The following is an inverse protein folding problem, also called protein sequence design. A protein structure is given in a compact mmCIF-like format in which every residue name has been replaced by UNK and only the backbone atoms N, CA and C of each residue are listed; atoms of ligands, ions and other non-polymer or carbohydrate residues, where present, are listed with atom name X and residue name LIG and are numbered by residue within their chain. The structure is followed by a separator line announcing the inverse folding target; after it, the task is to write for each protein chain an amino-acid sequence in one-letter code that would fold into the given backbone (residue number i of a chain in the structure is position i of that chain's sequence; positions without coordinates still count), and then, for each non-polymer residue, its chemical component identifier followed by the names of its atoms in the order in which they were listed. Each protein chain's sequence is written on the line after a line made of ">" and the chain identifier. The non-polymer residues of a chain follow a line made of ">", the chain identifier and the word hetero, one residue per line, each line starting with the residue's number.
data_IF_442683544215
#
_entry.id   IF_442683544215
#
_cell.length_a   1.000
_cell.length_b   1.000
_cell.length_c   1.000
_cell.angle_alpha   90.00
_cell.angle_beta   90.00
_cell.angle_gamma   90.00
#
_symmetry.space_group_name_H-M   'P 1'
#
loop_
_entity.id
_entity.type
_entity.pdbx_description
1 polymer ?
#
# COMPACT_ATOMS: atom_id res chain seq x y z
N UNK A 1 0.28 -14.60 -0.48
CA UNK A 1 0.76 -14.14 -2.10
C UNK A 1 1.20 -12.91 -1.74
N UNK A 2 1.58 -11.57 -3.22
CA UNK A 2 1.85 -10.61 -2.71
C UNK A 2 1.67 -9.99 -4.26
N UNK A 3 1.42 -8.86 -3.80
CA UNK A 3 0.48 -8.21 -4.66
C UNK A 3 1.05 -6.73 -4.88
N UNK A 4 1.76 -6.17 -5.70
CA UNK A 4 2.33 -4.80 -6.22
C UNK A 4 1.02 -3.97 -6.93
N UNK A 5 1.62 -2.25 -6.04
CA UNK A 5 0.76 -1.30 -6.36
C UNK A 5 1.10 -0.41 -6.75
N UNK A 6 1.09 0.58 -7.62
CA UNK A 6 1.89 2.11 -8.35
C UNK A 6 1.22 3.03 -7.02
N UNK A 7 1.57 4.05 -6.10
CA UNK A 7 1.11 4.75 -5.71
C UNK A 7 1.89 6.10 -5.82
N UNK A 8 1.30 7.34 -5.44
CA UNK A 8 1.94 8.53 -5.67
C UNK A 8 2.57 9.25 -4.29
N UNK A 9 2.89 8.33 -3.55
CA UNK A 9 3.20 8.65 -1.64
C UNK A 9 5.04 9.38 -2.42
N UNK A 10 5.36 10.14 -1.60
CA UNK A 10 6.52 10.64 -1.55
C UNK A 10 7.22 10.71 0.01
N UNK A 11 6.62 11.26 1.08
CA UNK A 11 6.99 10.93 1.90
C UNK A 11 7.41 9.83 3.13
N UNK A 12 7.95 9.77 3.48
CA UNK A 12 8.61 8.21 4.96
C UNK A 12 7.40 8.50 5.54
N UNK A 13 6.84 9.81 6.10
CA UNK A 13 5.84 9.90 7.15
C UNK A 13 4.55 9.57 6.66
N UNK A 14 4.36 9.58 5.31
CA UNK A 14 2.73 8.79 4.59
C UNK A 14 2.77 7.47 4.33
N UNK A 15 3.95 7.42 3.99
CA UNK A 15 4.05 5.81 4.04
C UNK A 15 4.01 5.20 5.11
N UNK A 16 4.66 5.47 6.56
CA UNK A 16 4.34 5.09 7.63
C UNK A 16 2.98 4.90 8.18
N UNK A 17 2.33 6.05 8.06
CA UNK A 17 1.04 6.37 8.07
C UNK A 17 -0.19 5.11 7.76
N UNK A 18 0.12 5.17 6.12
CA UNK A 18 -0.39 3.99 5.15
C UNK A 18 -0.10 2.61 6.25
N UNK A 19 0.94 2.34 6.41
CA UNK A 19 1.20 1.31 6.81
C UNK A 19 0.56 0.82 8.01
N UNK A 20 0.34 1.82 8.89
CA UNK A 20 0.19 1.71 10.27
C UNK A 20 -1.62 1.72 10.20
N UNK A 21 -1.92 2.26 9.31
CA UNK A 21 -3.58 1.97 9.27
C UNK A 21 -3.95 0.65 8.89
N UNK A 22 -3.07 0.12 7.47
CA UNK A 22 -3.71 -0.80 6.85
C UNK A 22 -3.56 -2.15 7.55
N UNK A 23 -1.98 -2.01 8.65
CA UNK A 23 -2.29 -3.32 9.29
C UNK A 23 -2.53 -2.98 10.96
N UNK A 24 -3.65 -2.17 11.17
CA UNK A 24 -4.33 -1.82 12.19
C UNK A 24 -5.86 -2.65 11.45
N UNK A 25 -6.03 -2.40 10.86
CA UNK A 25 -7.22 -3.60 9.67
C UNK A 25 -6.86 -4.75 9.61
N UNK A 26 -5.51 -4.78 9.24
CA UNK A 26 -4.79 -6.37 8.72
C UNK A 26 -3.61 -6.91 9.56
N UNK A 27 -3.40 -7.02 10.23
CA UNK A 27 -2.32 -7.35 11.19
C UNK A 27 -1.52 -8.16 10.62
N UNK A 28 -2.04 -9.12 9.94
CA UNK A 28 -1.78 -9.98 9.27
C UNK A 28 -0.38 -9.82 7.57
N UNK A 29 -1.17 -8.83 7.39
CA UNK A 29 -0.45 -7.94 5.87
C UNK A 29 0.77 -7.25 6.88
N UNK A 30 2.07 -7.83 5.28
CA UNK A 30 3.52 -7.52 5.57
C UNK A 30 3.58 -5.96 4.35
N UNK A 31 3.30 -5.07 4.76
CA UNK A 31 3.21 -4.09 4.31
C UNK A 31 4.99 -3.39 3.77
N UNK A 32 5.01 -3.10 2.53
CA UNK A 32 6.47 -2.27 2.28
C UNK A 32 6.28 -1.25 1.32
N UNK A 33 6.99 0.21 1.22
CA UNK A 33 7.01 0.86 0.54
C UNK A 33 8.20 1.18 -0.23
N UNK A 34 8.56 1.16 -1.43
CA UNK A 34 9.58 0.93 -2.30
C UNK A 34 9.68 2.55 -2.76
N UNK A 35 10.11 3.78 -1.66
CA UNK A 35 10.63 4.72 -2.24
C UNK A 35 11.39 5.41 -3.69
N UNK A 36 12.32 4.48 -3.43
CA UNK A 36 13.46 4.61 -4.09
C UNK A 36 13.33 4.05 -5.40
N UNK A 37 12.54 3.57 -5.88
CA UNK A 37 11.96 3.33 -7.28
C UNK A 37 11.06 4.60 -7.59
N UNK A 38 11.12 4.90 -8.88
CA UNK A 38 10.36 6.01 -9.38
C UNK A 38 9.11 5.75 -9.57
N UNK A 39 8.22 4.73 -9.38
CA UNK A 39 7.00 4.76 -9.65
C UNK A 39 6.46 4.17 -7.70
N UNK A 40 7.20 4.70 -7.00
CA UNK A 40 6.76 4.60 -5.78
C UNK A 40 5.97 3.46 -5.49
N UNK A 41 6.04 2.50 -5.27
CA UNK A 41 5.96 1.55 -5.14
C UNK A 41 5.31 0.61 -3.75
N UNK A 42 4.30 0.62 -4.08
CA UNK A 42 3.48 -0.32 -2.33
C UNK A 42 3.46 -2.04 -3.16
N UNK A 43 3.98 -2.51 -2.05
CA UNK A 43 4.20 -3.89 -1.92
C UNK A 43 3.33 -4.73 -0.47
N UNK A 44 2.18 -5.47 -1.12
CA UNK A 44 1.76 -5.72 0.17
C UNK A 44 2.37 -7.26 0.28
N UNK A 45 2.02 -8.06 1.33
CA UNK A 45 1.80 -9.70 0.91
C UNK A 45 1.35 -10.14 2.40
N UNK A 46 0.40 -11.19 2.03
CA UNK A 46 -0.39 -11.94 2.98
C UNK A 46 -1.21 -12.88 2.16
N UNK A 47 -2.26 -13.17 3.60
CA UNK A 47 -3.15 -14.41 2.98
C UNK A 47 -4.70 -13.93 2.65
N UNK A 48 -5.16 -13.89 1.25
CA UNK A 48 -6.53 -13.59 0.84
C UNK A 48 -6.44 -12.27 1.03
N UNK A 49 -5.77 -11.53 0.41
CA UNK A 49 -5.54 -10.00 -0.03
C UNK A 49 -6.24 -9.51 -0.71
N UNK A 50 -6.88 -8.31 -0.03
CA UNK A 50 -7.85 -7.84 -0.78
C UNK A 50 -7.45 -6.65 -1.26
N UNK A 51 -7.06 -6.55 -2.26
CA UNK A 51 -6.14 -5.76 -3.16
C UNK A 51 -7.38 -4.42 -3.65
N UNK A 52 -8.68 -4.58 -3.61
CA UNK A 52 -9.56 -3.71 -4.33
C UNK A 52 -9.94 -2.62 -2.84
N UNK A 53 -9.94 -3.31 -1.86
CA UNK A 53 -10.04 -2.60 -0.33
C UNK A 53 -9.09 -1.59 0.17
N UNK A 54 -7.34 -2.71 -0.49
CA UNK A 54 -6.35 -1.65 -0.13
C UNK A 54 -6.51 0.10 -1.32
N UNK A 55 -6.97 -0.37 -2.41
CA UNK A 55 -7.12 0.42 -3.11
C UNK A 55 -7.82 1.69 -3.21
N UNK A 56 -9.02 1.09 -2.76
CA UNK A 56 -10.14 2.22 -2.34
C UNK A 56 -9.47 3.06 -1.35
N UNK A 57 -9.08 2.35 -0.30
CA UNK A 57 -8.57 2.82 1.24
C UNK A 57 -7.27 3.75 0.93
N UNK A 58 -6.34 3.62 -0.10
CA UNK A 58 -5.55 4.74 0.48
C UNK A 58 -5.97 5.48 -0.71
N UNK A 59 -6.52 5.34 -1.73
CA UNK A 59 -7.32 6.48 -2.70
C UNK A 59 -8.14 8.13 -1.58
N UNK A 60 -9.04 7.02 -0.67
CA UNK A 60 -9.86 7.67 0.57
C UNK A 60 -9.06 8.78 1.16
N UNK A 61 -7.45 8.25 1.51
CA UNK A 61 -6.53 8.66 2.23
C UNK A 61 -6.40 9.49 1.38
N UNK A 62 -6.64 9.84 0.06
CA UNK A 62 -6.03 11.13 -0.76
C UNK A 62 -4.61 10.91 -1.48
N UNK A 63 -4.31 9.60 -1.77
CA UNK A 63 -3.15 9.07 -2.41
C UNK A 63 -3.47 8.35 -3.64
N UNK A 64 -3.26 8.01 -4.62
CA UNK A 64 -3.14 8.02 -5.91
C UNK A 64 -2.56 6.12 -5.21
N UNK A 65 -3.38 5.56 -5.76
CA UNK A 65 -3.44 3.84 -5.73
C UNK A 65 -3.34 2.96 -7.23
N UNK A 66 -3.01 2.34 -7.58
CA UNK A 66 -3.30 1.43 -8.42
C UNK A 66 -2.57 0.05 -8.32
N UNK A 67 -3.38 -0.95 -8.79
CA UNK A 67 -2.40 -2.12 -8.66
C UNK A 67 -1.90 -3.06 -10.10
N UNK A 68 -0.66 -3.10 -10.10
CA UNK A 68 0.30 -3.48 -11.39
C UNK A 68 0.24 -4.91 -11.18
N UNK A 69 -0.26 -5.48 -12.53
CA UNK A 69 -0.12 -7.13 -12.87
C UNK A 69 1.48 -7.45 -12.70
#
# INVERSE_FOLDING_TARGET
>A
MVEVFKTNVQRIIDTNYIIAVIKRQFPAYKINFDLEDCDKILRVEGIDLQSNYIIEYVNCLGYICVKLE
#
